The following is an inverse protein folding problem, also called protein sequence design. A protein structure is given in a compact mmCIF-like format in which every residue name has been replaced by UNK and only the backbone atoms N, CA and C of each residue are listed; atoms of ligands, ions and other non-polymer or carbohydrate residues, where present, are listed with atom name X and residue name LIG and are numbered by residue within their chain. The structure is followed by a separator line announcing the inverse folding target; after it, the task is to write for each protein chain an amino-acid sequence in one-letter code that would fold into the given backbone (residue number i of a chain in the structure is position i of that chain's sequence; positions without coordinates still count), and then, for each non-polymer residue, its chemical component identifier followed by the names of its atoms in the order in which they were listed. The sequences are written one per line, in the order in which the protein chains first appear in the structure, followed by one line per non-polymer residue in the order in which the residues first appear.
data_IF_289891883384
#
_entry.id   IF_289891883384
#
_cell.length_a   1.000
_cell.length_b   1.000
_cell.length_c   1.000
_cell.angle_alpha   90.00
_cell.angle_beta   90.00
_cell.angle_gamma   90.00
#
_symmetry.space_group_name_H-M   'P 1'
#
loop_
_entity.id
_entity.type
_entity.pdbx_description
1 polymer ?
#
# COMPACT_ATOMS: atom_id res chain seq x y z
N UNK A 1 15.04 14.71 0.54
CA UNK A 1 13.09 14.97 -0.03
C UNK A 1 12.84 13.86 -0.34
N UNK A 2 11.59 14.17 0.58
CA UNK A 2 10.71 12.69 0.30
C UNK A 2 9.45 13.50 -0.55
N UNK A 3 8.71 12.42 -0.94
CA UNK A 3 7.35 12.72 -2.13
C UNK A 3 6.30 11.97 -1.63
N UNK A 4 4.89 12.45 -1.68
CA UNK A 4 3.64 11.47 -1.76
C UNK A 4 3.12 12.01 -2.73
N UNK A 5 3.49 10.88 -3.33
CA UNK A 5 2.22 10.64 -4.69
C UNK A 5 0.85 10.91 -4.87
N UNK A 6 0.85 12.23 -5.63
CA UNK A 6 -0.60 12.70 -6.08
C UNK A 6 -1.67 12.36 -7.42
N UNK A 7 -2.48 11.60 -7.28
CA UNK A 7 -2.66 11.17 -9.06
C UNK A 7 -4.34 11.13 -8.55
N UNK A 8 -5.09 11.33 -9.90
CA UNK A 8 -6.29 12.15 -10.23
C UNK A 8 -7.26 10.95 -9.32
N UNK A 9 -8.32 11.39 -8.59
CA UNK A 9 -8.89 11.17 -7.47
C UNK A 9 -8.69 10.38 -6.19
N UNK A 10 -7.76 10.69 -6.11
CA UNK A 10 -7.21 10.33 -4.69
C UNK A 10 -7.31 11.61 -3.73
N UNK A 11 -8.10 11.50 -3.04
CA UNK A 11 -8.17 12.35 -1.53
C UNK A 11 -7.18 12.06 -0.55
N UNK A 12 -6.01 12.64 -0.19
CA UNK A 12 -4.81 12.76 0.83
C UNK A 12 -5.02 11.92 1.72
N UNK A 13 -5.19 10.63 2.17
CA UNK A 13 -5.41 9.95 3.30
C UNK A 13 -3.81 9.81 4.18
N UNK A 14 -2.75 10.65 3.61
CA UNK A 14 -1.46 10.32 4.38
C UNK A 14 -1.16 11.54 5.38
N UNK A 15 -2.14 12.44 5.89
CA UNK A 15 -1.96 13.15 6.74
C UNK A 15 -1.16 12.99 8.03
N UNK A 16 -1.71 12.02 8.57
CA UNK A 16 -0.81 11.50 10.02
C UNK A 16 0.85 11.10 8.97
N UNK A 17 0.64 10.15 8.64
CA UNK A 17 2.26 10.41 7.77
C UNK A 17 3.31 11.16 7.43
N UNK A 18 2.54 12.18 6.74
CA UNK A 18 2.77 13.48 6.37
C UNK A 18 3.29 14.11 7.31
N UNK A 19 3.05 14.05 8.66
CA UNK A 19 3.25 14.76 10.11
C UNK A 19 4.15 14.52 10.37
N UNK A 20 4.50 12.91 10.75
CA UNK A 20 5.58 11.83 10.90
C UNK A 20 6.61 12.69 10.16
N UNK A 21 6.31 12.08 8.84
CA UNK A 21 7.98 12.56 8.04
C UNK A 21 8.19 14.01 8.08
N UNK A 22 7.46 15.27 8.13
CA UNK A 22 7.94 16.24 8.18
C UNK A 22 8.97 16.93 9.63
N UNK A 23 8.65 15.43 10.71
CA UNK A 23 9.36 16.01 11.55
C UNK A 23 11.10 15.44 11.64
N UNK A 24 11.24 14.95 10.60
CA UNK A 24 13.10 14.59 10.42
C UNK A 24 13.11 15.06 8.64
N UNK A 25 12.30 14.96 7.26
CA UNK A 25 12.43 15.21 6.49
C UNK A 25 11.36 16.00 5.99
N UNK A 26 12.29 16.77 4.31
CA UNK A 26 11.05 17.87 3.74
C UNK A 26 9.90 16.90 3.26
N UNK A 27 8.82 17.08 3.08
CA UNK A 27 7.96 16.25 2.56
C UNK A 27 7.07 17.48 1.62
N UNK A 28 6.97 16.77 0.17
CA UNK A 28 6.00 17.37 -0.86
C UNK A 28 5.18 16.75 -1.44
N UNK A 29 4.09 17.12 -1.87
CA UNK A 29 3.16 16.37 -2.29
C UNK A 29 3.63 16.34 -4.26
N UNK A 30 3.67 15.26 -4.58
CA UNK A 30 4.10 15.34 -6.22
C UNK A 30 2.86 14.59 -7.41
N UNK A 31 2.18 15.46 -7.92
CA UNK A 31 1.29 15.50 -8.90
C UNK A 31 2.18 14.69 -9.97
N UNK A 32 2.01 13.55 -10.12
CA UNK A 32 2.46 12.23 -10.95
C UNK A 32 2.09 12.94 -12.51
N UNK A 33 1.01 13.54 -12.97
CA UNK A 33 0.63 14.06 -14.18
C UNK A 33 1.47 15.12 -14.36
N UNK A 34 2.72 15.79 -13.76
CA UNK A 34 3.87 17.29 -13.80
C UNK A 34 5.04 16.48 -13.88
N UNK A 35 6.26 17.18 -14.33
CA UNK A 35 7.17 16.13 -13.89
C UNK A 35 8.00 16.41 -12.51
N UNK A 36 8.65 14.95 -12.21
CA UNK A 36 8.85 14.64 -10.85
C UNK A 36 10.18 15.64 -10.52
N UNK A 37 10.17 16.42 -9.37
CA UNK A 37 11.33 17.27 -8.97
C UNK A 37 12.44 16.38 -8.97
N UNK A 38 13.52 16.86 -9.97
CA UNK A 38 14.73 16.95 -9.38
C UNK A 38 15.62 16.90 -7.68
N UNK A 39 16.05 15.74 -7.48
CA UNK A 39 16.28 15.38 -6.29
C UNK A 39 15.92 15.44 -5.22
N UNK A 40 14.30 14.35 -5.56
CA UNK A 40 13.23 13.49 -4.66
C UNK A 40 13.89 12.07 -4.40
N UNK A 41 14.70 11.88 -3.21
CA UNK A 41 15.22 10.90 -2.73
C UNK A 41 13.90 9.22 -2.96
N UNK A 42 13.21 10.02 -2.22
CA UNK A 42 12.11 9.02 -1.90
C UNK A 42 11.01 9.35 -2.36
N UNK A 43 10.03 8.51 -3.10
CA UNK A 43 8.66 8.39 -3.19
C UNK A 43 7.50 7.77 -2.37
N UNK A 44 6.33 7.77 -1.38
CA UNK A 44 5.37 7.28 -0.82
C UNK A 44 3.97 7.15 -1.80
N UNK A 45 3.83 6.22 -2.38
CA UNK A 45 2.34 5.90 -3.09
C UNK A 45 1.53 4.93 -2.22
N UNK A 46 0.56 4.94 -2.56
CA UNK A 46 -0.58 4.06 -1.96
C UNK A 46 -2.35 4.27 -3.02
N UNK A 47 -2.31 2.82 -2.86
CA UNK A 47 -3.84 3.04 -2.72
C UNK A 47 -4.26 3.28 -4.85
N UNK A 48 -3.87 2.66 -5.34
CA UNK A 48 -3.79 3.07 -6.67
C UNK A 48 -5.19 2.21 -7.23
N UNK A 49 -6.15 2.96 -7.69
CA UNK A 49 -7.51 1.95 -7.86
C UNK A 49 -8.30 2.25 -9.31
N UNK A 50 -7.15 3.16 -10.16
CA UNK A 50 -7.55 3.27 -11.76
C UNK A 50 -6.26 3.02 -12.01
N UNK A 51 -6.47 2.82 -13.62
CA UNK A 51 -5.21 3.19 -14.41
C UNK A 51 -4.55 4.92 -14.47
N UNK A 52 -3.28 4.98 -14.44
CA UNK A 52 -2.58 5.94 -14.51
C UNK A 52 -2.64 6.26 -15.72
N UNK A 53 -3.04 7.80 -15.88
CA UNK A 53 -2.70 8.24 -17.49
C UNK A 53 -1.08 7.88 -17.96
N UNK A 54 -1.16 8.23 -19.05
CA UNK A 54 0.33 7.45 -20.56
C UNK A 54 1.01 8.99 -18.90
N UNK A 55 0.56 9.69 -19.25
CA UNK A 55 1.98 10.68 -18.67
C UNK A 55 1.97 10.62 -17.35
N UNK A 56 1.41 10.23 -16.08
CA UNK A 56 1.55 9.57 -15.02
C UNK A 56 3.02 8.57 -14.81
N UNK A 57 2.28 7.73 -15.78
CA UNK A 57 2.75 6.39 -15.91
C UNK A 57 4.69 6.75 -16.40
N UNK A 58 4.28 7.56 -17.43
CA UNK A 58 5.62 7.46 -18.10
C UNK A 58 6.60 8.57 -16.99
N UNK A 59 6.12 9.64 -16.38
CA UNK A 59 7.30 10.23 -15.08
C UNK A 59 7.29 9.30 -13.97
N UNK A 60 6.57 8.59 -13.57
CA UNK A 60 6.92 7.56 -12.61
C UNK A 60 7.58 6.88 -13.66
N UNK A 61 7.68 5.65 -14.12
CA UNK A 61 8.68 5.18 -14.74
C UNK A 61 10.07 6.14 -15.04
N UNK A 62 9.92 7.11 -15.60
CA UNK A 62 11.19 7.53 -15.85
C UNK A 62 12.12 8.03 -14.36
N UNK A 63 11.36 8.16 -13.17
CA UNK A 63 11.78 8.55 -12.00
C UNK A 63 12.44 7.61 -11.41
N UNK A 64 12.09 6.00 -12.21
CA UNK A 64 12.33 5.06 -11.20
C UNK A 64 13.71 4.41 -12.16
N UNK A 65 13.73 4.57 -13.07
CA UNK A 65 14.54 4.12 -14.11
C UNK A 65 15.91 5.13 -13.95
N UNK A 66 15.36 6.44 -13.55
CA UNK A 66 16.81 6.90 -13.24
C UNK A 66 17.26 6.69 -11.40
N UNK A 67 16.96 6.00 -10.90
CA UNK A 67 17.29 5.19 -10.00
C UNK A 67 16.50 6.04 -8.52
N UNK A 68 15.46 6.66 -8.99
CA UNK A 68 14.08 6.94 -7.81
C UNK A 68 13.99 5.67 -6.81
N UNK A 69 13.69 5.96 -5.36
CA UNK A 69 13.10 4.97 -4.67
C UNK A 69 11.65 5.18 -4.78
N UNK A 70 11.22 3.95 -4.62
CA UNK A 70 9.66 3.96 -4.66
C UNK A 70 9.13 2.65 -3.44
N UNK A 71 8.73 3.76 -2.07
CA UNK A 71 7.86 2.92 -1.88
C UNK A 71 6.21 2.42 -1.72
N UNK A 72 5.95 1.49 -2.34
CA UNK A 72 4.40 1.65 -2.98
C UNK A 72 3.48 0.34 -1.87
N UNK A 73 2.60 1.31 -1.29
CA UNK A 73 1.54 0.09 -0.57
C UNK A 73 0.48 -0.47 -1.60
N UNK A 74 0.34 -1.12 -2.22
CA UNK A 74 -0.74 -1.83 -3.00
C UNK A 74 -1.63 -3.06 -2.76
N UNK A 75 -2.71 -3.37 -3.09
CA UNK A 75 -3.15 -4.50 -2.94
C UNK A 75 -4.27 -4.82 -4.22
N UNK A 76 -4.17 -5.82 -4.92
CA UNK A 76 -4.64 -5.73 -6.32
C UNK A 76 -6.52 -5.90 -6.21
N UNK A 77 -6.80 -6.13 -4.46
CA UNK A 77 -8.29 -6.72 -4.77
C UNK A 77 -8.35 -5.01 -3.58
N UNK A 78 -9.67 -4.28 -4.11
CA UNK A 78 -10.62 -3.87 -3.52
C UNK A 78 -11.90 -4.23 -2.84
N UNK A 79 -11.85 -3.65 -1.18
CA UNK A 79 -12.71 -4.26 -0.30
C UNK A 79 -13.57 -3.43 0.04
N UNK A 80 -15.10 -3.68 -0.23
CA UNK A 80 -16.63 -3.23 0.28
C UNK A 80 -16.88 -3.71 1.60
N UNK A 81 -16.34 -3.80 2.96
CA UNK A 81 -16.79 -4.35 4.43
C UNK A 81 -18.42 -4.22 4.22
N UNK A 82 -18.98 -2.77 3.94
CA UNK A 82 -20.13 -2.59 4.17
C UNK A 82 -21.20 -3.86 3.30
N UNK A 83 -21.00 -3.10 2.14
CA UNK A 83 -21.21 -4.37 0.80
C UNK A 83 -20.68 -5.68 0.75
N UNK A 84 -20.00 -6.22 1.75
CA UNK A 84 -19.34 -7.39 1.83
C UNK A 84 -18.91 -8.40 0.11
N UNK A 85 -18.58 -7.03 -0.31
CA UNK A 85 -17.68 -7.07 -1.80
C UNK A 85 -16.56 -7.48 -1.91
N UNK A 86 -15.95 -7.88 -2.61
CA UNK A 86 -14.33 -7.33 -3.41
C UNK A 86 -14.27 -7.23 -4.36
N UNK A 87 -13.54 -6.97 -5.39
CA UNK A 87 -13.09 -6.54 -6.81
C UNK A 87 -12.01 -6.25 -7.03
N UNK A 88 -11.44 -7.25 -8.07
CA UNK A 88 -10.00 -7.08 -8.43
C UNK A 88 -10.15 -5.32 -9.34
N UNK A 89 -9.16 -5.08 -8.72
CA UNK A 89 -8.43 -3.82 -9.15
C UNK A 89 -7.86 -3.68 -10.75
N UNK A 90 -8.02 -3.21 -11.63
CA UNK A 90 -7.53 -2.63 -12.52
C UNK A 90 -6.63 -1.74 -13.27
N UNK A 91 -5.29 -1.90 -12.91
CA UNK A 91 -4.44 -0.63 -13.35
C UNK A 91 -3.45 -1.18 -13.72
N UNK A 92 -2.56 -0.04 -14.67
CA UNK A 92 -1.66 -0.48 -15.24
C UNK A 92 -0.30 -0.11 -14.19
N UNK A 93 -0.47 -0.04 -12.78
CA UNK A 93 0.13 0.00 -12.29
C UNK A 93 1.03 -1.06 -11.54
N UNK A 94 0.23 -2.52 -12.36
CA UNK A 94 0.39 -3.95 -11.89
C UNK A 94 1.79 -4.19 -13.05
N UNK A 95 1.36 -3.66 -14.38
CA UNK A 95 2.08 -3.97 -15.33
C UNK A 95 3.67 -3.38 -14.97
N UNK A 96 3.30 -1.84 -14.48
CA UNK A 96 4.56 -1.20 -13.41
C UNK A 96 5.71 -2.21 -12.53
N UNK A 97 4.93 -2.10 -11.64
CA UNK A 97 5.27 -3.56 -10.68
C UNK A 97 6.15 -5.00 -11.18
N UNK A 98 5.70 -5.59 -12.46
CA UNK A 98 5.69 -6.83 -12.93
C UNK A 98 7.34 -6.41 -13.80
N UNK A 99 7.00 -5.05 -14.90
CA UNK A 99 8.60 -4.67 -15.08
C UNK A 99 9.53 -4.74 -14.47
N UNK A 100 9.29 -4.55 -12.96
CA UNK A 100 10.15 -4.63 -12.19
C UNK A 100 10.58 -5.67 -11.02
N UNK A 101 10.08 -6.75 -11.65
CA UNK A 101 10.19 -8.07 -11.59
C UNK A 101 9.01 -8.40 -10.02
N UNK A 102 8.17 -8.00 -9.64
CA UNK A 102 7.13 -7.77 -8.87
C UNK A 102 5.89 -8.14 -9.43
N UNK A 103 4.95 -9.51 -9.08
CA UNK A 103 3.60 -9.82 -9.50
C UNK A 103 2.93 -10.00 -8.40
N UNK A 104 2.06 -8.90 -8.25
CA UNK A 104 1.07 -8.70 -7.18
C UNK A 104 -0.36 -9.63 -7.56
N UNK A 105 -0.46 -10.60 -6.66
CA UNK A 105 -1.47 -11.73 -7.06
C UNK A 105 -2.91 -11.28 -7.15
N UNK A 106 -3.84 -11.22 -7.86
CA UNK A 106 -5.26 -11.29 -7.46
C UNK A 106 -5.81 -12.04 -6.37
N UNK A 107 -5.19 -11.68 -5.43
CA UNK A 107 -5.76 -12.70 -3.97
C UNK A 107 -5.70 -11.88 -2.50
N UNK A 108 -6.81 -12.39 -1.54
CA UNK A 108 -6.04 -11.96 -0.21
C UNK A 108 -5.57 -12.72 0.49
N UNK A 109 -5.09 -12.49 1.47
CA UNK A 109 -3.63 -13.42 1.66
C UNK A 109 -4.56 -13.85 3.54
N UNK A 110 -4.63 -14.91 3.89
CA UNK A 110 -5.39 -15.02 5.09
C UNK A 110 -4.08 -15.39 6.69
N UNK A 111 -4.33 -15.44 7.10
CA UNK A 111 -3.56 -16.09 8.23
C UNK A 111 -4.28 -15.90 9.64
N UNK A 112 -3.97 -16.81 10.45
CA UNK A 112 -4.48 -17.43 12.04
C UNK A 112 -3.90 -16.47 12.92
N UNK A 113 -2.58 -15.54 12.81
CA UNK A 113 -1.92 -14.89 13.76
C UNK A 113 -3.02 -13.77 12.87
N UNK A 114 -3.86 -13.06 13.49
CA UNK A 114 -4.24 -12.17 12.79
C UNK A 114 -4.61 -11.45 13.90
N UNK A 115 -5.39 -9.56 13.14
CA UNK A 115 -5.79 -8.80 13.80
C UNK A 115 -7.60 -9.00 14.22
N UNK A 116 -7.78 -8.39 15.27
CA UNK A 116 -9.99 -8.30 15.37
C UNK A 116 -10.28 -6.77 14.77
N UNK A 117 -11.32 -7.41 14.29
CA UNK A 117 -12.89 -6.27 14.08
C UNK A 117 -13.66 -6.35 15.46
N UNK A 118 -14.11 -5.47 15.85
CA UNK A 118 -15.59 -5.04 16.66
C UNK A 118 -16.72 -5.49 15.59
N UNK A 119 -17.41 -6.47 16.35
CA UNK A 119 -18.34 -6.43 15.27
C UNK A 119 -19.74 -6.68 16.43
N UNK A 120 -20.43 -5.14 15.89
CA UNK A 120 -22.15 -5.20 16.50
C UNK A 120 -22.98 -6.40 16.73
N UNK A 121 -23.68 -7.04 18.29
CA UNK A 121 -23.85 -7.81 18.33
C UNK A 121 -25.27 -7.62 19.07
N UNK A 122 -26.56 -7.40 18.83
CA UNK A 122 -27.71 -7.53 19.34
C UNK A 122 -28.25 -8.86 20.50
N UNK A 123 -27.88 -8.70 21.44
CA UNK A 123 -28.49 -9.77 22.56
C UNK A 123 -30.10 -8.88 22.79
N UNK A 124 -31.13 -9.44 22.34
CA UNK A 124 -32.48 -8.73 22.83
C UNK A 124 -32.37 -7.57 22.71
N UNK A 125 -32.50 -6.79 23.89
CA UNK A 125 -32.76 -5.29 24.12
C UNK A 125 -31.32 -4.72 23.93
N UNK A 126 -30.64 -5.43 24.27
CA UNK A 126 -28.93 -5.19 24.24
C UNK A 126 -27.73 -4.65 23.06
N UNK A 127 -27.20 -4.05 22.68
CA UNK A 127 -26.17 -4.00 21.73
C UNK A 127 -24.90 -4.18 22.55
N UNK A 128 -24.47 -5.11 21.68
CA UNK A 128 -22.47 -5.12 22.55
C UNK A 128 -21.62 -5.32 21.40
N UNK A 129 -20.76 -4.56 21.28
CA UNK A 129 -19.29 -5.11 20.49
C UNK A 129 -18.39 -6.22 21.10
N UNK A 130 -18.64 -6.82 20.17
CA UNK A 130 -17.85 -8.13 20.20
C UNK A 130 -16.32 -8.47 19.34
N UNK A 131 -15.22 -8.59 19.85
CA UNK A 131 -14.09 -8.23 18.86
C UNK A 131 -14.00 -10.09 18.49
N UNK A 132 -13.83 -10.15 17.33
CA UNK A 132 -13.73 -11.25 16.59
C UNK A 132 -12.31 -11.37 15.71
N UNK A 133 -11.78 -12.42 15.69
CA UNK A 133 -10.65 -12.64 14.85
C UNK A 133 -11.03 -12.30 13.47
N UNK A 134 -10.13 -11.47 12.68
CA UNK A 134 -10.29 -11.17 11.49
C UNK A 134 -9.04 -11.75 10.47
N UNK A 135 -9.36 -12.93 9.61
CA UNK A 135 -8.01 -13.70 8.74
C UNK A 135 -7.52 -12.45 7.72
N UNK A 136 -8.30 -11.78 7.50
CA UNK A 136 -7.71 -10.82 6.39
C UNK A 136 -7.19 -9.78 7.02
N UNK A 137 -6.87 -9.91 8.26
CA UNK A 137 -5.83 -8.47 8.79
C UNK A 137 -4.74 -9.63 9.26
N UNK A 138 -3.51 -10.06 8.52
CA UNK A 138 -2.45 -11.19 8.95
C UNK A 138 -1.70 -9.56 9.89
N UNK A 139 -1.24 -10.31 10.82
CA UNK A 139 -0.21 -10.25 11.63
C UNK A 139 1.48 -10.31 11.20
N UNK A 140 2.11 -10.11 10.88
CA UNK A 140 3.60 -10.86 10.79
C UNK A 140 4.33 -10.11 11.71
N UNK A 141 5.16 -11.21 12.32
CA UNK A 141 6.12 -10.62 13.51
C UNK A 141 7.18 -11.79 13.43
N UNK A 142 7.62 -11.69 12.48
CA UNK A 142 9.01 -12.24 12.00
C UNK A 142 9.49 -11.70 10.92
N UNK A 143 10.81 -11.03 11.09
CA UNK A 143 11.47 -10.37 10.07
C UNK A 143 13.21 -10.47 10.24
N UNK A 144 13.44 -10.50 8.90
CA UNK A 144 15.17 -10.28 8.54
C UNK A 144 15.86 -9.37 9.39
N UNK A 145 16.00 -9.70 10.46
CA UNK A 145 17.31 -9.01 11.63
C UNK A 145 18.00 -8.19 11.06
N UNK A 146 18.91 -8.62 9.95
CA UNK A 146 19.47 -8.16 9.18
C UNK A 146 19.81 -7.14 8.47
N UNK A 147 18.10 -6.74 8.42
CA UNK A 147 17.86 -5.99 7.14
C UNK A 147 17.14 -4.22 7.90
N UNK A 148 18.33 -3.24 7.50
CA UNK A 148 18.18 -2.04 8.44
C UNK A 148 16.91 -1.77 7.96
N UNK A 149 15.62 -2.09 7.23
CA UNK A 149 14.51 -1.58 6.96
C UNK A 149 13.65 -2.18 7.89
N UNK A 150 13.70 -3.18 8.46
CA UNK A 150 12.43 -3.71 9.59
C UNK A 150 13.38 -4.11 10.25
N UNK A 151 14.48 -3.82 10.82
CA UNK A 151 15.15 -3.70 11.75
C UNK A 151 14.33 -2.88 12.88
N UNK A 152 14.23 -3.51 14.32
CA UNK A 152 13.08 -3.20 15.50
C UNK A 152 11.82 -2.76 14.88
N UNK A 153 11.31 -3.87 13.83
CA UNK A 153 10.13 -3.80 14.25
C UNK A 153 9.71 -5.26 14.91
N UNK A 154 8.58 -5.08 15.67
CA UNK A 154 8.36 -5.99 16.48
C UNK A 154 7.07 -6.58 15.38
N UNK A 155 6.00 -5.96 15.07
CA UNK A 155 4.79 -6.68 14.22
C UNK A 155 4.75 -5.49 13.58
N UNK A 156 4.41 -5.98 12.04
CA UNK A 156 3.30 -5.24 11.44
C UNK A 156 1.88 -5.94 11.31
N UNK A 157 0.20 -4.97 10.78
CA UNK A 157 -0.17 -5.98 10.93
C UNK A 157 -0.82 -5.17 9.12
N UNK A 158 -1.41 -6.14 8.57
CA UNK A 158 -1.76 -5.43 7.22
C UNK A 158 -3.23 -5.76 7.25
N UNK A 159 -3.74 -5.03 6.04
CA UNK A 159 -4.94 -4.87 5.71
C UNK A 159 -5.39 -5.19 4.12
N UNK A 160 -6.50 -6.30 4.04
CA UNK A 160 -6.47 -6.78 3.30
C UNK A 160 -5.29 -6.55 2.13
N UNK A 161 -3.88 -7.26 2.20
CA UNK A 161 -3.08 -7.81 1.73
C UNK A 161 -2.79 -8.79 0.24
N UNK A 162 -2.47 -8.44 -0.77
CA UNK A 162 -1.90 -9.52 -1.87
C UNK A 162 -1.07 -10.11 -1.81
N UNK A 163 -0.58 -11.23 -1.89
CA UNK A 163 0.15 -11.88 -2.47
C UNK A 163 1.11 -11.31 -3.24
N UNK A 164 2.79 -11.48 -2.68
CA UNK A 164 3.80 -10.85 -3.86
C UNK A 164 4.86 -11.57 -4.34
N UNK A 165 4.65 -12.37 -5.38
CA UNK A 165 5.88 -13.17 -6.10
C UNK A 165 6.79 -12.61 -6.69
N UNK A 166 7.97 -12.82 -6.50
CA UNK A 166 9.35 -12.39 -7.26
C UNK A 166 9.18 -13.20 -8.78
N UNK A 167 9.32 -12.43 -9.64
CA UNK A 167 10.01 -12.99 -10.98
C UNK A 167 11.45 -12.77 -10.80
N UNK A 168 12.03 -14.08 -10.70
CA UNK A 168 13.72 -14.38 -10.74
C UNK A 168 14.09 -14.09 -12.12
N UNK A 169 13.75 -13.94 -12.96
CA UNK A 169 13.98 -13.44 -14.81
C UNK A 169 14.29 -12.07 -14.67
N UNK A 170 13.92 -11.25 -13.63
CA UNK A 170 14.01 -9.90 -14.25
C UNK A 170 15.14 -9.46 -12.99
N UNK A 171 15.43 -10.19 -11.91
CA UNK A 171 15.66 -9.87 -10.75
C UNK A 171 17.41 -10.32 -11.39
#
# INVERSE_FOLDING_TARGET
MVGIAQFEGQTSQFTNIQNLLNQRYTVQNVNLAEQIPLGLTAMLMSGVSDSLSLTEYANLKNYLDNGGNLFLTQTKIKTNLQAQQAFPIQSNIFDLTKEYGFLIAENLVLDKICGRVSVQQQMGPIRMNVPMEYPLLPIIRSFNNDEAIVSGLEQIQLIFASEINLDSSVV
#
